data_IF_018353738902
#
_entry.id   IF_018353738902
#
_cell.length_a   1.000
_cell.length_b   1.000
_cell.length_c   1.000
_cell.angle_alpha   90.00
_cell.angle_beta   90.00
_cell.angle_gamma   90.00
#
_symmetry.space_group_name_H-M   'P 1'
#
loop_
_entity.id
_entity.type
_entity.pdbx_description
1 polymer ?
#
# COMPACT_ATOMS: atom_id res chain seq x y z
N UNK A 1 47.23 9.54 -33.90
CA UNK A 1 46.66 9.52 -33.18
C UNK A 1 46.07 7.70 -33.92
N UNK A 2 46.99 6.46 -32.90
CA UNK A 2 46.22 5.09 -33.60
C UNK A 2 44.95 4.82 -33.10
N UNK A 3 44.32 5.17 -34.14
CA UNK A 3 42.97 5.22 -33.80
C UNK A 3 42.63 3.11 -34.08
N UNK A 4 42.76 2.59 -32.73
CA UNK A 4 41.94 1.35 -32.31
C UNK A 4 41.06 1.24 -32.73
N UNK A 5 40.82 0.60 -34.09
CA UNK A 5 40.15 0.07 -35.36
C UNK A 5 39.29 -1.33 -34.21
N UNK A 6 38.31 -0.78 -33.59
CA UNK A 6 37.28 -1.77 -32.55
C UNK A 6 36.94 -2.76 -33.72
N UNK A 7 37.06 -3.98 -33.42
CA UNK A 7 36.19 -5.17 -34.49
C UNK A 7 34.73 -4.53 -34.49
N UNK A 8 33.61 -4.90 -35.54
CA UNK A 8 32.48 -4.30 -35.48
C UNK A 8 31.62 -5.20 -34.40
N UNK A 9 32.33 -6.73 -34.25
CA UNK A 9 31.16 -7.17 -33.11
C UNK A 9 31.46 -6.77 -31.70
N UNK A 10 32.92 -6.00 -31.16
CA UNK A 10 33.36 -5.47 -29.90
C UNK A 10 32.07 -4.24 -29.57
N UNK A 11 32.14 -3.60 -30.94
CA UNK A 11 31.03 -2.45 -30.60
C UNK A 11 29.42 -2.65 -30.97
N UNK A 12 29.21 -3.91 -31.69
CA UNK A 12 27.62 -4.23 -31.05
C UNK A 12 27.70 -4.61 -29.28
N UNK A 13 28.87 -5.53 -29.15
CA UNK A 13 28.65 -6.12 -27.76
C UNK A 13 28.44 -5.21 -26.47
N UNK A 14 29.42 -4.12 -27.22
CA UNK A 14 29.34 -2.56 -25.79
C UNK A 14 27.96 -2.19 -26.45
N UNK A 15 27.29 -1.79 -27.46
CA UNK A 15 25.77 -1.47 -27.51
C UNK A 15 25.17 -2.02 -26.91
N UNK A 16 25.25 -3.47 -27.25
CA UNK A 16 24.31 -4.07 -26.04
C UNK A 16 24.22 -4.00 -24.38
N UNK A 17 25.42 -4.30 -24.48
CA UNK A 17 25.65 -4.14 -22.99
C UNK A 17 24.89 -2.88 -22.32
N UNK A 18 25.11 -1.50 -22.91
CA UNK A 18 24.60 -0.53 -22.25
C UNK A 18 23.10 -0.45 -22.41
N UNK A 19 22.88 -0.98 -23.22
CA UNK A 19 20.96 -1.59 -23.50
C UNK A 19 20.54 -1.69 -22.62
N UNK A 20 21.49 -2.99 -21.82
CA UNK A 20 20.83 -3.85 -20.66
C UNK A 20 20.61 -2.84 -19.46
N UNK A 21 21.71 -2.20 -19.38
CA UNK A 21 22.00 -1.53 -18.29
C UNK A 21 20.98 -0.62 -17.89
N UNK A 22 20.46 0.33 -18.95
CA UNK A 22 19.00 0.89 -19.06
C UNK A 22 18.17 0.54 -19.07
N UNK A 23 17.90 -0.78 -19.07
CA UNK A 23 16.72 -1.51 -19.04
C UNK A 23 16.60 -1.95 -17.16
N UNK A 24 17.92 -2.62 -16.49
CA UNK A 24 17.74 -2.74 -15.58
C UNK A 24 17.94 -1.50 -14.82
N UNK A 25 18.85 -0.36 -15.21
CA UNK A 25 18.34 0.84 -14.35
C UNK A 25 16.91 1.24 -13.98
N UNK A 26 16.49 1.51 -15.20
CA UNK A 26 14.52 2.15 -15.25
C UNK A 26 13.66 1.09 -14.51
N UNK A 27 14.45 -0.10 -14.47
CA UNK A 27 13.31 -1.41 -13.68
C UNK A 27 13.84 -0.48 -11.47
N UNK A 28 15.29 -0.30 -11.47
CA UNK A 28 15.40 0.03 -10.45
C UNK A 28 15.20 1.29 -9.27
N UNK A 29 14.81 2.37 -10.79
CA UNK A 29 14.11 3.44 -10.79
C UNK A 29 12.46 3.99 -10.29
N UNK A 30 12.36 2.46 -11.08
CA UNK A 30 10.61 2.48 -11.12
C UNK A 30 10.06 1.67 -9.95
N UNK A 31 10.84 0.69 -9.03
CA UNK A 31 10.48 -0.31 -8.33
C UNK A 31 10.58 0.33 -6.85
N UNK A 32 11.12 1.43 -6.52
CA UNK A 32 10.95 2.11 -4.79
C UNK A 32 9.71 3.28 -4.82
N UNK A 33 8.52 2.37 -5.01
CA UNK A 33 7.44 3.34 -4.55
C UNK A 33 7.91 3.10 -2.79
N UNK A 34 7.83 4.16 -2.08
CA UNK A 34 7.57 3.88 -0.81
C UNK A 34 6.43 2.78 -0.13
N UNK A 35 6.73 1.84 0.51
CA UNK A 35 5.06 1.32 1.15
C UNK A 35 4.54 2.57 1.93
N UNK A 36 3.85 3.71 1.32
CA UNK A 36 3.17 5.02 2.05
C UNK A 36 2.50 4.34 3.62
N UNK A 37 3.30 4.49 4.55
CA UNK A 37 2.99 4.13 5.60
C UNK A 37 1.21 5.21 5.76
N UNK A 38 0.25 4.71 5.08
CA UNK A 38 -1.66 5.12 5.25
C UNK A 38 -1.74 5.73 6.76
N UNK A 39 -1.66 6.87 6.71
CA UNK A 39 -1.92 7.15 8.30
C UNK A 39 -3.31 6.68 8.87
N UNK A 40 -3.02 6.74 9.96
CA UNK A 40 -4.50 5.74 10.81
C UNK A 40 -5.98 6.14 10.16
N UNK A 41 -5.88 8.00 10.52
CA UNK A 41 -7.18 8.42 9.71
C UNK A 41 -7.39 7.93 8.11
N UNK A 42 -6.81 8.15 7.27
CA UNK A 42 -7.15 7.36 6.14
C UNK A 42 -6.99 6.21 5.94
N UNK A 43 -6.75 5.20 6.35
CA UNK A 43 -6.95 3.57 6.48
C UNK A 43 -8.69 3.69 7.23
N UNK A 44 -8.48 4.77 8.31
CA UNK A 44 -10.38 4.68 8.86
C UNK A 44 -10.90 5.42 8.12
N UNK A 45 -10.76 6.06 7.08
CA UNK A 45 -11.45 6.89 6.15
C UNK A 45 -11.97 5.69 5.04
N UNK A 46 -10.84 5.03 4.43
CA UNK A 46 -11.17 4.33 3.51
C UNK A 46 -11.75 2.97 3.77
N UNK A 47 -11.92 2.57 4.78
CA UNK A 47 -12.83 1.12 5.61
C UNK A 47 -14.03 1.72 6.23
N UNK A 48 -14.24 2.88 5.99
CA UNK A 48 -15.61 3.20 6.24
C UNK A 48 -16.38 3.72 5.06
N UNK A 49 -15.57 3.97 4.07
CA UNK A 49 -15.74 3.93 2.88
C UNK A 49 -16.57 2.68 2.34
N UNK A 50 -15.60 1.97 2.30
CA UNK A 50 -16.58 0.32 2.27
C UNK A 50 -17.15 -0.19 2.90
N UNK A 51 -17.54 0.68 4.34
CA UNK A 51 -18.35 -0.44 4.82
C UNK A 51 -19.93 0.65 4.18
N UNK A 52 -19.92 1.87 3.96
CA UNK A 52 -20.47 2.66 3.36
C UNK A 52 -21.34 2.21 1.98
N UNK A 53 -20.31 1.94 1.27
CA UNK A 53 -20.37 1.60 -0.14
C UNK A 53 -20.91 0.73 -0.76
N UNK A 54 -20.39 -0.90 0.29
CA UNK A 54 -20.33 -2.09 -0.32
C UNK A 54 -21.59 -2.72 0.90
N UNK A 55 -21.20 -2.33 2.55
CA UNK A 55 -21.94 -3.21 2.67
C UNK A 55 -23.14 -2.39 3.67
N UNK A 56 -23.23 -0.91 2.92
CA UNK A 56 -24.52 -0.22 3.41
C UNK A 56 -24.80 -0.04 4.85
N UNK A 57 -23.34 0.20 5.51
CA UNK A 57 -23.53 0.28 6.98
C UNK A 57 -24.04 -0.83 7.90
N UNK A 58 -23.94 -2.33 7.52
CA UNK A 58 -24.31 -3.19 8.52
C UNK A 58 -23.16 -3.38 9.60
N UNK A 59 -23.37 -3.80 10.43
CA UNK A 59 -22.52 -4.70 11.26
C UNK A 59 -21.49 -5.46 10.32
N UNK A 60 -21.82 -6.06 9.60
CA UNK A 60 -20.96 -7.24 9.01
C UNK A 60 -19.93 -6.62 8.31
N UNK A 61 -19.98 -5.05 8.36
CA UNK A 61 -18.65 -4.56 7.26
C UNK A 61 -17.66 -4.49 8.72
N UNK A 62 -18.31 -4.68 10.24
CA UNK A 62 -16.79 -4.55 10.80
C UNK A 62 -15.59 -5.32 10.46
N UNK A 63 -15.86 -6.94 10.11
CA UNK A 63 -15.25 -8.15 10.24
C UNK A 63 -14.92 -7.92 8.79
N UNK A 64 -15.56 -7.43 7.87
CA UNK A 64 -15.34 -7.65 6.36
C UNK A 64 -14.70 -6.64 5.48
N UNK A 65 -15.17 -5.32 6.04
CA UNK A 65 -14.15 -4.19 5.81
C UNK A 65 -13.03 -3.93 5.62
N UNK A 66 -12.05 -4.50 4.75
CA UNK A 66 -10.16 -4.48 5.30
C UNK A 66 -9.11 -3.90 4.44
N UNK A 67 -8.57 -3.04 5.40
CA UNK A 67 -7.51 -2.08 5.10
C UNK A 67 -6.04 -2.26 4.78
N UNK A 68 -5.18 -2.41 3.90
CA UNK A 68 -3.73 -2.56 4.49
C UNK A 68 -3.24 -1.23 5.56
N UNK A 69 -3.07 -1.77 6.69
CA UNK A 69 -2.53 -0.71 7.62
C UNK A 69 -1.58 -1.29 8.41
N UNK A 70 -0.32 -0.31 8.40
CA UNK A 70 0.64 -0.40 9.71
C UNK A 70 0.27 -0.05 10.84
N UNK A 71 0.54 -0.88 11.62
CA UNK A 71 0.42 -0.24 13.12
C UNK A 71 1.80 0.25 13.69
N UNK A 72 2.03 1.19 14.43
CA UNK A 72 2.75 2.15 14.64
C UNK A 72 3.70 1.08 15.43
N UNK A 73 5.07 0.39 14.86
CA UNK A 73 5.88 -0.52 15.51
C UNK A 73 6.14 -1.36 14.48
N UNK A 74 5.03 -1.73 13.53
CA UNK A 74 5.15 -3.30 12.30
C UNK A 74 5.99 -2.44 11.28
N UNK A 75 6.51 -3.39 11.24
CA UNK A 75 7.56 -3.19 9.29
C UNK A 75 6.72 -3.89 8.60
N UNK A 76 5.76 -4.39 8.28
CA UNK A 76 5.23 -5.09 7.52
C UNK A 76 3.54 -4.39 7.07
N UNK A 77 3.35 -4.03 6.49
CA UNK A 77 1.67 -3.69 6.17
C UNK A 77 1.01 -4.90 6.37
N UNK A 78 0.11 -5.46 7.30
CA UNK A 78 -1.25 -6.34 7.55
C UNK A 78 -2.69 -5.83 6.69
N UNK A 79 -3.42 -6.55 6.42
CA UNK A 79 -4.79 -6.72 6.18
C UNK A 79 -5.53 -6.27 7.43
N UNK A 80 -5.98 -4.94 7.84
CA UNK A 80 -6.40 -4.78 9.35
C UNK A 80 -8.24 -4.61 9.07
N UNK A 81 -8.60 -5.14 10.13
CA UNK A 81 -10.50 -4.84 9.82
C UNK A 81 -10.63 -3.29 10.21
N UNK A 82 -12.37 -3.07 9.85
CA UNK A 82 -12.62 -1.77 10.48
C UNK A 82 -13.13 -1.81 11.85
N UNK A 83 -13.34 -2.92 12.58
CA UNK A 83 -13.41 -3.41 13.79
C UNK A 83 -12.05 -3.11 14.45
N UNK A 84 -10.82 -3.55 14.18
CA UNK A 84 -9.51 -3.03 14.52
C UNK A 84 -8.90 -1.40 14.68
N UNK A 85 -9.39 -1.33 13.09
CA UNK A 85 -9.13 0.17 13.15
C UNK A 85 -9.97 1.11 14.38
N UNK A 86 -11.08 0.73 14.63
CA UNK A 86 -11.84 1.28 15.33
C UNK A 86 -11.56 1.28 16.77
N UNK A 87 -10.83 -0.12 17.36
CA UNK A 87 -10.07 0.04 18.71
C UNK A 87 -8.71 0.58 18.67
N UNK A 88 -8.21 0.28 17.48
CA UNK A 88 -6.51 1.31 17.34
C UNK A 88 -7.41 2.96 17.15
N UNK A 89 -8.75 3.38 17.18
CA UNK A 89 -9.07 4.83 17.25
C UNK A 89 -9.54 4.98 18.45
N UNK A 90 -9.26 4.45 19.39
CA UNK A 90 -9.63 4.75 20.77
C UNK A 90 -11.44 4.05 21.31
N UNK A 91 -12.10 3.45 20.40
CA UNK A 91 -13.47 3.06 20.90
C UNK A 91 -13.04 1.92 21.52
N UNK A 92 -13.92 1.84 22.51
CA UNK A 92 -13.76 0.70 23.23
C UNK A 92 -14.57 -0.75 22.93
N UNK A 93 -13.95 -1.81 23.00
CA UNK A 93 -14.95 -3.07 22.98
C UNK A 93 -15.91 -3.34 24.11
N UNK A 94 -17.66 -3.00 23.43
CA UNK A 94 -18.63 -3.14 24.36
C UNK A 94 -19.99 -3.60 23.58
N UNK A 95 -21.05 -3.30 24.05
CA UNK A 95 -22.07 -4.09 23.59
C UNK A 95 -22.64 -2.89 22.54
N UNK A 96 -22.21 -1.90 22.53
CA UNK A 96 -22.35 -0.51 21.43
C UNK A 96 -20.98 -0.42 20.48
N UNK A 97 -20.38 -0.62 20.92
CA UNK A 97 -19.16 -0.68 19.89
C UNK A 97 -19.45 -0.78 18.68
N UNK A 98 -20.06 -1.65 17.82
CA UNK A 98 -20.28 -1.39 16.26
C UNK A 98 -21.02 -0.11 15.95
N UNK A 99 -21.99 0.08 16.74
CA UNK A 99 -22.59 1.38 16.55
C UNK A 99 -21.74 2.31 16.64
N UNK A 100 -21.12 2.71 17.62
CA UNK A 100 -19.87 4.22 17.94
C UNK A 100 -18.90 3.63 16.92
N UNK A 101 -18.59 2.72 16.41
CA UNK A 101 -17.33 2.63 14.92
C UNK A 101 -18.58 3.07 13.93
N UNK A 102 -19.45 2.79 13.82
CA UNK A 102 -20.67 2.61 12.27
C UNK A 102 -20.64 4.00 12.61
N UNK A 103 -20.92 4.47 13.51
CA UNK A 103 -21.82 6.56 14.05
C UNK A 103 -20.24 7.12 13.37
N UNK A 104 -19.22 6.54 13.87
CA UNK A 104 -17.96 7.40 13.55
C UNK A 104 -17.80 7.42 12.53
N UNK A 105 -18.42 6.37 11.34
CA UNK A 105 -17.99 6.60 9.59
C UNK A 105 -19.06 7.11 9.34
N UNK A 106 -20.18 8.00 9.78
CA UNK A 106 -21.00 8.12 9.15
C UNK A 106 -22.55 7.78 8.63
N UNK A 107 -22.87 6.33 9.34
CA UNK A 107 -23.44 5.71 9.37
C UNK A 107 -24.23 5.50 10.86
#
# INVERSE_FOLDING_TARGET
MKGVSLPINTIVVVAIAVLVMMVIAGFFVGGFQPTSQIPLSTAIANACDIARTTYNCAEVSLVSARVTYTKAGEEEPAPVTLGELCTISGIAEGPEFSKQCLARCGC
#
